data_IF_922648315446
#
_entry.id   IF_922648315446
#
_cell.length_a   1.000
_cell.length_b   1.000
_cell.length_c   1.000
_cell.angle_alpha   90.00
_cell.angle_beta   90.00
_cell.angle_gamma   90.00
#
_symmetry.space_group_name_H-M   'P 1'
#
loop_
_entity.id
_entity.type
_entity.pdbx_description
1 polymer ?
#
# COMPACT_ATOMS: atom_id res chain seq x y z
N UNK A 1 12.29 2.62 6.44
CA UNK A 1 10.48 2.43 6.76
C UNK A 1 10.82 3.20 8.01
N UNK A 2 9.78 3.40 9.22
CA UNK A 2 9.27 4.58 10.02
C UNK A 2 9.00 2.98 11.24
N UNK A 3 9.85 2.87 12.34
CA UNK A 3 9.51 2.35 13.21
C UNK A 3 8.51 2.46 14.36
N UNK A 4 7.62 1.71 14.81
CA UNK A 4 6.28 2.07 15.83
C UNK A 4 6.98 2.90 16.68
N UNK A 5 7.92 3.41 17.48
CA UNK A 5 8.42 4.27 18.13
C UNK A 5 8.41 6.16 17.51
N UNK A 6 8.54 5.89 16.34
CA UNK A 6 9.09 7.16 15.34
C UNK A 6 7.42 7.92 14.51
N UNK A 7 6.29 6.92 14.73
CA UNK A 7 5.17 7.32 14.53
C UNK A 7 4.52 8.74 14.73
N UNK A 8 4.56 8.70 15.67
CA UNK A 8 3.90 10.13 16.72
C UNK A 8 4.99 11.21 16.50
N UNK A 9 6.64 11.06 16.59
CA UNK A 9 7.66 11.91 16.16
C UNK A 9 7.52 12.42 14.81
N UNK A 10 6.81 11.44 13.88
CA UNK A 10 6.87 11.94 12.53
C UNK A 10 5.96 12.79 12.08
N UNK A 11 4.68 12.05 12.57
CA UNK A 11 3.72 12.78 12.55
C UNK A 11 3.44 14.14 13.29
N UNK A 12 3.97 14.75 14.19
CA UNK A 12 4.37 16.15 15.07
C UNK A 12 4.98 16.51 13.46
N UNK A 13 6.31 15.64 13.86
CA UNK A 13 7.03 16.32 12.56
C UNK A 13 6.52 17.51 11.68
N UNK A 14 5.80 16.37 10.63
CA UNK A 14 4.84 17.08 9.04
C UNK A 14 4.04 17.56 9.35
N UNK A 15 3.56 17.73 10.68
CA UNK A 15 2.84 19.08 11.22
C UNK A 15 3.36 20.14 10.98
N UNK A 16 4.40 20.50 11.99
CA UNK A 16 5.21 21.33 11.96
C UNK A 16 5.37 21.70 11.08
N UNK A 17 5.99 21.63 9.69
CA UNK A 17 6.83 21.55 8.22
C UNK A 17 5.66 21.58 7.07
N UNK A 18 3.98 21.45 7.77
CA UNK A 18 2.95 21.31 6.82
C UNK A 18 3.22 20.36 5.87
N UNK A 19 3.63 19.50 5.95
CA UNK A 19 3.67 18.18 5.10
C UNK A 19 1.88 18.11 4.53
N UNK A 20 1.29 17.87 5.46
CA UNK A 20 -0.02 17.63 4.73
C UNK A 20 -0.87 18.50 4.03
N UNK A 21 -0.96 19.33 4.62
CA UNK A 21 -1.55 20.61 3.87
C UNK A 21 -1.12 20.52 2.60
N UNK A 22 0.37 20.62 2.16
CA UNK A 22 0.71 20.80 0.90
C UNK A 22 0.45 18.95 0.02
N UNK A 23 0.14 18.10 0.73
CA UNK A 23 -0.25 16.53 0.27
C UNK A 23 -1.65 17.05 0.07
N UNK A 24 -2.46 17.56 0.76
CA UNK A 24 -3.81 17.95 0.53
C UNK A 24 -3.57 19.10 -0.85
N UNK A 25 -3.15 20.05 -1.18
CA UNK A 25 -2.69 20.86 -2.03
C UNK A 25 -2.14 19.65 -3.56
N UNK A 26 -1.83 19.08 -3.32
CA UNK A 26 -1.24 18.16 -4.57
C UNK A 26 -2.69 17.51 -4.59
N UNK A 27 -3.52 16.65 -3.91
CA UNK A 27 -4.81 15.86 -3.85
C UNK A 27 -5.66 16.61 -4.63
N UNK A 28 -5.78 17.85 -3.90
CA UNK A 28 -6.66 18.78 -5.28
C UNK A 28 -6.51 19.16 -6.45
N UNK A 29 -5.47 19.30 -7.31
CA UNK A 29 -5.39 19.23 -8.32
C UNK A 29 -5.21 17.69 -9.52
N UNK A 30 -6.05 16.83 -8.41
CA UNK A 30 -6.30 15.30 -9.36
C UNK A 30 -7.75 15.79 -9.67
N UNK A 31 -8.04 15.32 -10.69
CA UNK A 31 -9.24 15.31 -11.01
C UNK A 31 -10.48 14.04 -10.14
N UNK A 32 -11.61 15.43 -9.63
CA UNK A 32 -12.49 15.07 -9.16
C UNK A 32 -12.73 13.46 -9.99
N UNK A 33 -13.41 12.35 -9.69
CA UNK A 33 -13.87 11.40 -9.72
C UNK A 33 -15.34 10.89 -9.33
N UNK A 34 -15.79 10.03 -10.10
CA UNK A 34 -17.36 9.13 -9.34
C UNK A 34 -16.86 7.29 -10.35
N UNK A 35 -16.83 6.43 -9.99
CA UNK A 35 -17.13 5.18 -9.86
C UNK A 35 -18.20 4.58 -9.33
N UNK A 36 -18.33 2.98 -9.77
CA UNK A 36 -19.49 2.20 -9.07
C UNK A 36 -19.33 1.42 -7.64
N UNK A 37 -17.98 2.05 -7.26
CA UNK A 37 -17.30 1.55 -6.08
C UNK A 37 -17.02 0.10 -6.13
N UNK A 38 -17.25 -0.44 -7.00
CA UNK A 38 -17.21 -1.82 -7.06
C UNK A 38 -15.66 -3.08 -6.12
N UNK A 39 -14.60 -1.87 -5.98
CA UNK A 39 -13.80 -2.34 -4.95
C UNK A 39 -12.64 -3.30 -5.74
N UNK A 40 -12.66 -3.03 -6.66
CA UNK A 40 -11.57 -4.29 -7.54
C UNK A 40 -10.09 -3.62 -7.28
N UNK A 41 -10.11 -1.95 -7.63
CA UNK A 41 -9.07 -1.17 -6.79
C UNK A 41 -8.18 -1.81 -5.68
N UNK A 42 -9.03 -2.13 -4.96
CA UNK A 42 -8.87 -2.90 -3.62
C UNK A 42 -8.55 -4.15 -3.40
N UNK A 43 -8.12 -4.94 -4.29
CA UNK A 43 -7.42 -5.84 -4.40
C UNK A 43 -5.98 -6.14 -4.91
N UNK A 44 -5.34 -5.09 -4.75
CA UNK A 44 -3.81 -5.15 -4.79
C UNK A 44 -3.65 -3.63 -4.03
N UNK A 45 -3.07 -3.31 -2.67
CA UNK A 45 -2.91 -1.93 -2.19
C UNK A 45 -1.71 -1.62 -3.23
N UNK A 46 -1.87 0.02 -3.54
CA UNK A 46 -0.75 0.03 -4.26
C UNK A 46 0.06 1.15 -3.17
N UNK A 47 1.23 1.33 -4.06
CA UNK A 47 2.09 1.68 -3.47
C UNK A 47 2.38 3.20 -3.28
N UNK A 48 2.95 3.79 -1.92
CA UNK A 48 2.45 4.92 -1.61
C UNK A 48 3.75 5.71 -0.34
N UNK A 49 4.13 6.92 -0.59
CA UNK A 49 4.87 7.59 0.15
C UNK A 49 4.84 7.38 1.58
N UNK A 50 5.88 7.42 2.37
CA UNK A 50 6.19 7.65 4.13
C UNK A 50 4.88 9.11 4.12
N UNK A 51 4.50 10.11 4.04
CA UNK A 51 3.79 11.09 3.87
C UNK A 51 2.60 10.74 3.67
N UNK A 52 2.18 10.07 3.16
CA UNK A 52 1.11 9.84 2.91
C UNK A 52 0.34 8.26 3.93
N UNK A 53 1.04 7.62 4.18
CA UNK A 53 1.14 7.09 5.12
C UNK A 53 0.58 7.50 6.86
N UNK A 54 2.07 8.40 6.53
CA UNK A 54 1.53 9.12 7.81
C UNK A 54 0.54 10.40 8.24
N UNK A 55 -0.58 10.04 6.60
CA UNK A 55 -1.77 11.17 6.66
C UNK A 55 -2.40 10.29 7.89
N UNK A 56 -2.62 8.73 6.71
CA UNK A 56 -4.04 7.72 7.37
C UNK A 56 -3.54 7.77 8.34
N UNK A 57 -2.07 6.99 9.20
CA UNK A 57 -2.01 6.95 10.75
C UNK A 57 -2.44 7.89 11.27
N UNK A 58 -2.54 9.19 11.24
CA UNK A 58 -3.01 10.41 11.75
C UNK A 58 -4.71 10.59 11.72
N UNK A 59 -5.21 10.22 10.94
CA UNK A 59 -6.36 10.13 10.96
C UNK A 59 -6.88 9.17 11.36
N UNK A 60 -6.31 7.83 11.32
CA UNK A 60 -7.18 6.51 11.99
C UNK A 60 -6.74 7.08 13.52
N UNK A 61 -5.78 7.20 14.23
CA UNK A 61 -5.46 7.46 15.12
C UNK A 61 -6.36 8.57 15.73
N UNK A 62 -7.11 9.49 14.96
CA UNK A 62 -8.12 10.93 15.32
C UNK A 62 -9.65 10.17 15.63
N UNK A 63 -10.30 9.68 14.62
CA UNK A 63 -11.30 9.24 13.55
C UNK A 63 -11.72 7.71 13.71
N UNK A 64 -10.79 6.75 13.94
CA UNK A 64 -11.17 5.56 13.97
C UNK A 64 -10.48 4.55 14.63
N UNK A 65 -9.95 4.56 15.87
CA UNK A 65 -9.18 4.40 17.13
C UNK A 65 -9.33 2.79 17.15
N UNK A 66 -10.44 2.41 17.00
CA UNK A 66 -11.02 1.35 17.47
C UNK A 66 -10.96 0.26 16.57
N UNK A 67 -10.57 0.77 15.11
CA UNK A 67 -10.38 0.17 13.54
C UNK A 67 -8.86 -0.70 13.67
N UNK A 68 -8.16 -0.03 14.81
CA UNK A 68 -6.72 -0.44 14.82
C UNK A 68 -6.51 -1.77 14.50
N UNK A 69 -7.35 -2.67 15.54
CA UNK A 69 -7.18 -4.31 15.35
C UNK A 69 -7.27 -4.74 14.20
N UNK A 70 -8.51 -4.66 13.73
CA UNK A 70 -9.25 -5.17 12.29
C UNK A 70 -7.65 -4.63 11.54
N UNK A 71 -7.60 -3.34 11.03
CA UNK A 71 -6.47 -2.99 10.40
C UNK A 71 -5.02 -3.45 10.26
N UNK A 72 -4.80 -4.07 11.54
CA UNK A 72 -3.17 -4.34 11.78
C UNK A 72 -3.59 -6.11 11.44
N UNK A 73 -4.51 -6.50 12.01
CA UNK A 73 -4.76 -8.30 11.59
C UNK A 73 -4.74 -8.24 9.97
N UNK A 74 -5.80 -7.41 9.18
CA UNK A 74 -5.35 -7.37 7.68
C UNK A 74 -4.08 -7.57 7.16
N UNK A 75 -3.63 -6.35 7.56
CA UNK A 75 -2.29 -6.02 7.18
C UNK A 75 -1.37 -6.89 6.99
N UNK A 76 -1.00 -7.47 8.39
CA UNK A 76 -0.42 -8.41 8.54
C UNK A 76 -0.70 -10.18 7.81
N UNK A 77 -2.00 -9.97 7.77
CA UNK A 77 -2.34 -11.23 6.54
C UNK A 77 -2.22 -10.93 5.38
N UNK A 78 -2.16 -9.84 4.72
CA UNK A 78 -2.07 -9.18 3.37
C UNK A 78 -0.39 -9.36 3.18
N UNK A 79 0.25 -8.74 4.30
CA UNK A 79 1.42 -9.13 3.94
C UNK A 79 2.21 -10.16 4.26
N UNK A 80 1.83 -11.38 4.58
CA UNK A 80 2.35 -12.92 4.96
C UNK A 80 2.01 -13.93 3.30
N UNK A 81 1.18 -12.77 2.93
CA UNK A 81 -0.05 -14.25 1.69
C UNK A 81 0.06 -13.54 0.27
N UNK A 82 0.42 -12.11 0.25
CA UNK A 82 -0.22 -11.70 -0.76
C UNK A 82 0.72 -12.31 -1.81
N UNK A 83 1.62 -13.20 -1.88
CA UNK A 83 2.52 -13.66 -3.04
C UNK A 83 1.99 -15.27 -3.13
N UNK A 84 0.97 -15.91 -2.37
CA UNK A 84 0.51 -17.31 -2.17
C UNK A 84 -0.78 -17.40 -2.08
N UNK A 85 -1.83 -16.19 -2.25
CA UNK A 85 -3.04 -15.97 -2.15
C UNK A 85 -4.00 -14.87 -2.91
N UNK A 86 -4.61 -15.63 -3.90
CA UNK A 86 -5.00 -14.34 -4.78
C UNK A 86 -5.98 -13.67 -4.24
N UNK A 87 -6.98 -14.36 -2.85
CA UNK A 87 -7.94 -13.60 -2.55
C UNK A 87 -7.86 -12.41 -1.14
N UNK A 88 -6.30 -12.08 -1.05
CA UNK A 88 -5.89 -11.13 -0.36
C UNK A 88 -6.72 -9.64 -1.09
N UNK A 89 -6.97 -8.78 0.11
CA UNK A 89 -7.89 -7.96 0.30
C UNK A 89 -7.03 -6.73 0.40
N UNK A 90 -7.05 -5.00 -0.02
CA UNK A 90 -6.90 -4.14 0.94
C UNK A 90 -7.49 -4.38 2.52
N UNK A 91 -6.53 -4.11 3.61
CA UNK A 91 -6.80 -4.38 4.81
C UNK A 91 -8.32 -3.12 5.28
N UNK A 92 -7.92 -2.26 4.56
CA UNK A 92 -9.19 -0.99 4.83
C UNK A 92 -9.86 -1.30 4.59
N UNK A 93 -10.81 -2.41 3.67
CA UNK A 93 -11.77 -2.08 2.78
C UNK A 93 -12.85 -3.03 3.55
N UNK A 94 -13.89 -2.38 3.74
CA UNK A 94 -15.05 -2.96 4.93
C UNK A 94 -15.67 -4.07 4.03
N UNK A 95 -16.50 -4.49 4.51
CA UNK A 95 -17.29 -5.65 4.03
C UNK A 95 -18.69 -5.30 3.33
N UNK A 96 -19.15 -3.56 3.29
CA UNK A 96 -19.79 -3.35 2.74
C UNK A 96 -19.07 -2.57 1.30
N UNK A 97 -17.91 -2.84 0.76
CA UNK A 97 -17.13 -2.76 -0.14
C UNK A 97 -16.34 -1.35 -0.47
N UNK A 98 -16.60 -0.55 0.86
CA UNK A 98 -16.11 1.03 0.78
C UNK A 98 -14.91 0.73 1.62
N UNK A 99 -13.87 1.70 1.07
CA UNK A 99 -12.94 2.15 1.71
C UNK A 99 -13.30 2.73 2.90
N UNK A 100 -12.80 2.11 4.37
CA UNK A 100 -12.96 2.98 5.69
C UNK A 100 -11.59 4.00 5.65
N UNK A 101 -11.05 4.28 5.17
CA UNK A 101 -10.09 5.48 5.40
C UNK A 101 -10.03 6.31 3.80
N UNK A 102 -11.45 5.99 3.18
CA UNK A 102 -11.31 6.91 2.02
C UNK A 102 -11.11 8.64 1.30
N UNK A 103 -11.09 8.87 2.51
CA UNK A 103 -10.30 10.63 2.89
C UNK A 103 -9.20 11.12 2.44
N UNK A 104 -8.46 9.78 3.18
CA UNK A 104 -6.77 9.73 3.79
C UNK A 104 -6.07 8.81 2.38
N UNK A 105 -6.81 8.61 1.68
CA UNK A 105 -6.49 7.03 0.33
C UNK A 105 -4.75 7.81 -0.25
N UNK A 106 -4.17 7.23 -0.63
CA UNK A 106 -3.13 7.64 -1.71
C UNK A 106 -2.90 8.53 -2.53
N UNK A 107 -2.37 8.57 -3.13
CA UNK A 107 -2.15 9.33 -4.48
C UNK A 107 -2.52 8.38 -5.64
N UNK A 108 -2.16 7.11 -5.78
CA UNK A 108 -2.43 5.39 -6.08
C UNK A 108 -3.72 5.37 -6.21
N UNK A 109 -4.04 5.20 -5.50
CA UNK A 109 -6.09 5.13 -5.04
C UNK A 109 -6.57 6.59 -5.27
N UNK A 110 -6.14 7.42 -5.61
CA UNK A 110 -7.04 8.60 -5.95
C UNK A 110 -6.90 8.73 -7.40
N UNK A 111 -5.62 7.83 -8.15
CA UNK A 111 -5.58 8.51 -9.69
C UNK A 111 -5.41 7.42 -10.46
N UNK A 112 -6.12 6.33 -9.50
CA UNK A 112 -6.47 4.90 -10.55
C UNK A 112 -7.84 4.94 -11.18
N UNK A 113 -7.42 4.52 -12.25
CA UNK A 113 -8.74 4.61 -13.64
C UNK A 113 -8.41 6.36 -14.59
N UNK A 114 -6.90 7.01 -14.50
CA UNK A 114 -7.12 8.30 -14.99
C UNK A 114 -5.79 7.88 -15.51
N UNK A 115 -4.78 6.98 -15.02
CA UNK A 115 -3.44 6.66 -15.60
C UNK A 115 -3.36 6.27 -17.46
N UNK A 116 -4.41 5.87 -18.08
CA UNK A 116 -4.79 5.80 -19.21
C UNK A 116 -4.00 4.16 -19.17
N UNK A 117 -4.06 3.89 -21.08
CA UNK A 117 -3.07 2.63 -21.36
C UNK A 117 -1.74 3.10 -21.73
N UNK A 118 -1.13 3.10 -20.60
CA UNK A 118 0.15 2.61 -21.05
C UNK A 118 0.93 0.99 -21.11
N UNK A 119 1.76 1.02 -22.32
CA UNK A 119 1.90 -0.20 -22.41
C UNK A 119 3.33 -0.51 -21.30
N UNK A 120 3.71 0.26 -21.11
CA UNK A 120 5.35 0.55 -20.41
C UNK A 120 5.58 -0.17 -18.88
N UNK A 121 4.32 0.14 -18.29
CA UNK A 121 4.36 -0.09 -16.73
C UNK A 121 4.35 -1.73 -16.45
N UNK A 122 3.07 -2.22 -17.52
CA UNK A 122 3.10 -3.46 -17.56
C UNK A 122 4.01 -4.51 -17.81
N UNK A 123 4.89 -4.18 -18.63
CA UNK A 123 6.36 -4.83 -19.05
C UNK A 123 6.97 -4.94 -17.78
N UNK A 124 7.40 -3.64 -17.42
CA UNK A 124 8.40 -3.34 -15.47
C UNK A 124 7.48 -3.90 -14.63
N UNK A 125 6.92 -4.08 -14.54
CA UNK A 125 5.42 -5.18 -13.77
C UNK A 125 5.64 -6.57 -13.93
N UNK A 126 5.79 -6.85 -14.78
CA UNK A 126 5.87 -8.72 -15.27
C UNK A 126 7.66 -8.97 -14.87
N UNK A 127 8.88 -8.46 -15.33
CA UNK A 127 9.98 -8.59 -15.01
C UNK A 127 10.10 -8.88 -13.84
N UNK A 128 9.75 -7.71 -12.68
CA UNK A 128 9.46 -7.40 -11.20
C UNK A 128 9.25 -8.73 -10.85
N UNK A 129 8.24 -9.16 -11.46
CA UNK A 129 7.30 -10.33 -10.88
C UNK A 129 8.29 -11.50 -11.59
N UNK A 130 8.94 -11.81 -12.74
CA UNK A 130 9.77 -12.91 -13.05
C UNK A 130 10.97 -12.88 -11.90
N UNK A 131 11.89 -12.03 -11.17
CA UNK A 131 12.82 -11.79 -10.74
C UNK A 131 12.36 -12.36 -9.40
N UNK A 132 10.79 -12.23 -8.85
CA UNK A 132 10.69 -12.76 -7.27
C UNK A 132 10.39 -13.88 -7.56
N UNK A 133 9.73 -14.42 -8.10
CA UNK A 133 9.37 -15.72 -8.96
C UNK A 133 10.58 -16.53 -8.33
N UNK A 134 12.17 -16.30 -9.55
CA UNK A 134 13.66 -16.79 -9.08
C UNK A 134 13.73 -16.43 -7.72
N UNK A 135 13.71 -15.52 -7.56
CA UNK A 135 14.20 -15.41 -6.32
C UNK A 135 13.33 -16.13 -5.08
N UNK A 136 12.70 -16.41 -4.89
CA UNK A 136 11.41 -16.94 -3.60
C UNK A 136 12.01 -18.69 -4.33
N UNK A 137 11.91 -19.27 -5.38
CA UNK A 137 12.47 -20.36 -5.35
C UNK A 137 13.43 -20.60 -4.96
N UNK A 138 14.92 -19.98 -5.37
CA UNK A 138 15.90 -20.25 -4.92
C UNK A 138 16.09 -20.04 -3.85
N UNK A 139 16.26 -18.93 -3.05
CA UNK A 139 16.23 -18.45 -1.78
C UNK A 139 15.36 -19.03 -0.58
N UNK A 140 14.31 -19.37 -0.96
CA UNK A 140 13.15 -19.65 -0.27
C UNK A 140 12.89 -21.04 -0.40
N UNK A 141 12.93 -21.76 -1.54
CA UNK A 141 12.00 -22.77 -1.72
C UNK A 141 10.50 -22.82 -1.86
N UNK A 142 9.83 -21.41 -2.41
CA UNK A 142 9.03 -21.05 -2.14
C UNK A 142 8.57 -21.25 -3.99
N UNK A 143 7.48 -21.77 -4.38
CA UNK A 143 6.60 -22.19 -5.40
C UNK A 143 5.84 -20.86 -5.46
N UNK A 144 5.78 -19.67 -6.29
CA UNK A 144 4.70 -18.55 -6.32
C UNK A 144 3.69 -19.24 -6.90
N UNK A 145 2.24 -19.30 -6.56
CA UNK A 145 1.39 -19.89 -7.64
C UNK A 145 1.06 -19.00 -9.05
N UNK A 146 0.46 -19.67 -10.32
CA UNK A 146 0.60 -19.46 -11.47
C UNK A 146 -0.70 -17.70 -11.67
N UNK A 147 -1.64 -18.34 -10.62
CA UNK A 147 -2.62 -17.25 -10.78
C UNK A 147 -1.98 -15.62 -10.10
N UNK A 148 -0.83 -16.05 -9.27
CA UNK A 148 -0.42 -15.22 -8.36
C UNK A 148 0.34 -14.28 -9.74
N UNK A 149 1.07 -15.09 -10.38
CA UNK A 149 2.19 -14.90 -10.97
C UNK A 149 1.92 -13.86 -12.27
N UNK A 150 0.48 -14.64 -12.63
CA UNK A 150 -0.21 -14.29 -14.02
C UNK A 150 -1.13 -12.99 -13.63
N UNK A 151 -1.27 -12.31 -12.43
CA UNK A 151 -2.69 -11.83 -11.88
C UNK A 151 -1.81 -10.67 -12.45
N UNK A 152 -2.85 -9.57 -13.29
CA UNK A 152 -3.05 -7.74 -13.32
C UNK A 152 -4.06 -7.15 -12.51
N UNK A 153 -3.80 -6.13 -12.22
CA UNK A 153 -4.60 -5.54 -12.08
C UNK A 153 -5.53 -4.96 -13.11
N UNK A 154 -7.14 -5.16 -13.17
CA UNK A 154 -7.67 -5.02 -14.30
C UNK A 154 -7.78 -3.19 -14.42
N UNK A 155 -7.90 -2.71 -15.63
CA UNK A 155 -7.64 -0.99 -15.91
C UNK A 155 -9.34 -1.06 -15.52
N UNK A 156 -9.10 0.10 -15.31
CA UNK A 156 -11.10 0.64 -14.27
C UNK A 156 -11.71 1.28 -15.34
N UNK A 157 -12.54 1.17 -16.14
CA UNK A 157 -13.37 1.86 -17.29
C UNK A 157 -14.68 2.68 -16.27
N UNK A 158 -14.82 2.37 -15.16
CA UNK A 158 -16.21 3.15 -14.68
C UNK A 158 -15.46 4.26 -13.83
N UNK A 159 -14.15 4.61 -13.84
CA UNK A 159 -14.19 6.55 -13.67
C UNK A 159 -14.08 7.28 -14.37
N UNK A 160 -14.81 8.03 -14.08
CA UNK A 160 -15.30 8.90 -14.75
C UNK A 160 -15.19 11.04 -14.21
N UNK A 161 -14.37 11.35 -14.73
CA UNK A 161 -14.18 12.65 -14.22
C UNK A 161 -15.67 13.68 -14.24
N UNK A 162 -15.56 14.52 -12.90
CA UNK A 162 -16.81 15.23 -12.74
C UNK A 162 -16.80 16.86 -12.92
N UNK A 163 -15.16 17.67 -12.32
CA UNK A 163 -15.48 18.49 -12.03
C UNK A 163 -14.62 19.13 -13.46
N UNK A 164 -14.34 18.87 -14.67
CA UNK A 164 -14.03 19.56 -15.49
C UNK A 164 -12.02 19.54 -15.76
N UNK A 165 -11.98 19.37 -14.91
CA UNK A 165 -10.35 18.91 -14.79
C UNK A 165 -9.82 18.09 -15.29
N UNK A 166 -8.71 18.21 -15.87
CA UNK A 166 -7.95 16.92 -16.67
C UNK A 166 -6.37 17.01 -16.73
N UNK A 167 -6.11 16.25 -16.57
CA UNK A 167 -4.32 15.91 -16.26
C UNK A 167 -4.12 14.41 -16.89
N UNK A 168 -2.96 14.48 -17.62
CA UNK A 168 -3.03 14.01 -18.80
C UNK A 168 -1.96 11.98 -17.69
N UNK A 169 -1.67 11.03 -18.16
CA UNK A 169 -0.80 10.28 -17.31
C UNK A 169 0.36 10.42 -16.61
N UNK A 170 1.58 11.52 -17.69
CA UNK A 170 2.25 11.89 -17.73
C UNK A 170 2.49 13.29 -16.41
N UNK A 171 1.19 13.39 -16.12
CA UNK A 171 1.25 14.83 -15.23
C UNK A 171 0.72 14.17 -13.72
N UNK A 172 0.07 13.16 -14.42
CA UNK A 172 -0.13 12.27 -12.77
C UNK A 172 0.86 11.77 -12.01
N UNK A 173 1.87 10.91 -13.11
CA UNK A 173 3.37 10.73 -12.74
C UNK A 173 4.29 11.56 -12.04
N UNK A 174 4.09 12.84 -12.67
CA UNK A 174 5.20 14.08 -12.94
C UNK A 174 4.66 14.54 -11.03
N UNK A 175 2.97 14.64 -10.84
CA UNK A 175 2.72 14.91 -9.98
C UNK A 175 3.20 13.98 -8.35
N UNK A 176 3.02 12.22 -8.39
CA UNK A 176 3.30 11.24 -7.74
C UNK A 176 5.22 11.50 -7.80
N UNK A 177 5.59 11.58 -8.71
CA UNK A 177 7.03 11.45 -8.20
C UNK A 177 8.21 12.47 -7.98
N UNK A 178 7.29 13.63 -8.81
CA UNK A 178 8.19 15.28 -8.09
C UNK A 178 7.53 15.95 -6.76
N UNK A 179 6.48 16.14 -7.09
CA UNK A 179 5.45 16.79 -6.01
C UNK A 179 5.52 16.21 -4.91
N UNK A 180 4.83 15.03 -4.88
CA UNK A 180 5.18 13.79 -3.50
C UNK A 180 6.45 13.32 -3.00
N UNK A 181 7.02 12.88 -3.99
CA UNK A 181 8.64 12.34 -3.72
C UNK A 181 9.45 13.54 -3.13
N UNK A 182 8.91 14.91 -3.39
CA UNK A 182 9.54 15.76 -2.89
C UNK A 182 9.38 16.34 -1.25
N UNK A 183 8.08 15.88 -0.67
CA UNK A 183 7.62 16.31 0.76
C UNK A 183 8.51 14.79 1.45
N UNK A 184 8.86 13.74 0.72
CA UNK A 184 9.35 12.67 1.44
C UNK A 184 10.96 13.08 2.05
N UNK A 185 11.93 14.45 1.31
CA UNK A 185 12.75 14.66 1.96
C UNK A 185 13.11 15.13 2.73
N UNK A 186 11.98 15.08 3.82
CA UNK A 186 11.91 15.43 5.34
C UNK A 186 12.37 14.05 6.31
N UNK A 187 12.09 13.17 5.49
CA UNK A 187 12.49 11.79 6.18
C UNK A 187 14.07 10.95 5.78
N UNK A 188 14.02 11.21 4.58
CA UNK A 188 15.52 10.77 3.77
C UNK A 188 15.51 11.69 2.47
N UNK A 189 17.46 10.85 2.49
CA UNK A 189 17.83 12.40 1.35
C UNK A 189 17.11 11.64 -0.34
N UNK A 190 17.12 12.82 -1.16
CA UNK A 190 16.73 12.98 -2.14
C UNK A 190 16.76 11.58 -3.19
N UNK A 191 18.25 10.99 -3.23
CA UNK A 191 18.66 10.11 -3.68
C UNK A 191 17.73 8.31 -3.18
N UNK A 192 17.71 8.57 -2.30
CA UNK A 192 16.76 7.57 -1.87
C UNK A 192 15.06 7.14 -2.05
N UNK A 193 14.49 8.53 -2.19
CA UNK A 193 13.31 9.10 -3.08
C UNK A 193 13.78 8.59 -4.29
N UNK A 194 14.43 8.86 -5.25
CA UNK A 194 14.92 8.81 -6.47
C UNK A 194 14.85 7.37 -7.08
N UNK A 195 15.60 6.99 -5.72
CA UNK A 195 15.71 5.08 -6.45
C UNK A 195 14.05 4.27 -6.03
N UNK A 196 13.25 5.15 -5.56
CA UNK A 196 11.92 4.52 -5.25
C UNK A 196 11.94 3.62 -3.92
N UNK A 197 12.91 3.69 -3.21
CA UNK A 197 12.92 2.67 -1.96
C UNK A 197 11.85 3.00 -1.06
N UNK A 198 11.52 4.44 -1.11
CA UNK A 198 9.83 4.29 -0.13
C UNK A 198 8.60 4.15 -0.31
N UNK A 199 8.73 4.21 -1.49
CA UNK A 199 7.93 3.87 -2.48
C UNK A 199 7.15 2.43 -2.53
N UNK A 200 6.61 2.01 -1.87
CA UNK A 200 6.51 0.84 -0.93
C UNK A 200 4.54 0.67 -1.22
N UNK A 201 4.35 -0.90 -1.58
CA UNK A 201 2.69 -1.03 -0.94
C UNK A 201 2.08 -0.28 0.33
N UNK A 202 1.08 0.40 -0.04
CA UNK A 202 0.52 1.14 1.48
C UNK A 202 0.59 0.98 2.30
N UNK A 203 -0.13 -0.68 2.51
CA UNK A 203 -0.37 -1.33 3.20
C UNK A 203 1.05 -1.73 4.47
N UNK A 204 2.10 -2.02 3.27
CA UNK A 204 3.39 -2.02 3.89
C UNK A 204 3.84 -1.19 4.88
N UNK A 205 3.93 0.20 4.62
CA UNK A 205 4.24 1.02 5.68
C UNK A 205 3.93 0.87 7.19
N UNK A 206 2.14 0.29 7.63
CA UNK A 206 1.94 -0.39 8.61
C UNK A 206 2.94 -1.50 9.44
N UNK A 207 2.51 -2.55 8.03
CA UNK A 207 3.63 -3.73 8.86
C UNK A 207 4.72 -2.95 9.02
N UNK A 208 5.43 -2.85 8.42
CA UNK A 208 7.03 -2.49 8.45
C UNK A 208 7.56 -1.63 10.22
N UNK A 209 6.00 -0.85 10.63
CA UNK A 209 6.43 -0.27 11.59
C UNK A 209 5.95 -0.82 12.99
N UNK A 210 5.15 -2.02 12.35
CA UNK A 210 4.00 -2.85 13.78
C UNK A 210 5.03 -4.03 14.06
N UNK A 211 5.67 -5.11 12.91
CA UNK A 211 5.97 -6.36 12.39
C UNK A 211 7.16 -6.46 12.49
N UNK A 212 8.08 -6.82 13.92
CA UNK A 212 9.14 -7.16 14.49
C UNK A 212 9.70 -7.71 13.09
N UNK A 213 10.85 -7.35 12.74
CA UNK A 213 11.94 -7.68 11.91
C UNK A 213 11.95 -9.15 11.50
N UNK A 214 12.28 -10.04 12.91
CA UNK A 214 12.48 -11.31 13.18
C UNK A 214 10.72 -12.09 12.45
N UNK A 215 10.07 -11.60 12.80
CA UNK A 215 8.80 -12.15 12.56
C UNK A 215 8.75 -11.99 10.47
N UNK A 216 8.76 -10.73 10.46
CA UNK A 216 9.31 -10.43 8.51
C UNK A 216 10.02 -11.37 8.04
N UNK A 217 11.17 -11.88 8.89
CA UNK A 217 12.13 -13.20 8.56
C UNK A 217 11.67 -14.10 7.79
N UNK A 218 10.54 -14.76 9.12
CA UNK A 218 9.78 -15.73 8.94
C UNK A 218 8.88 -15.97 7.83
N UNK A 219 8.51 -14.92 7.15
CA UNK A 219 7.41 -15.06 5.84
C UNK A 219 7.66 -16.05 4.94
N UNK A 220 8.45 -16.51 4.37
CA UNK A 220 8.54 -17.42 3.50
C UNK A 220 8.24 -18.69 4.09
N UNK A 221 8.27 -19.36 5.63
CA UNK A 221 7.66 -20.09 6.28
C UNK A 221 6.38 -20.24 6.36
N UNK A 222 6.31 -19.11 6.53
CA UNK A 222 4.32 -18.70 6.61
C UNK A 222 3.77 -19.27 5.02
N UNK A 223 4.10 -18.51 3.97
CA UNK A 223 3.88 -18.84 3.04
C UNK A 223 3.87 -20.87 2.61
N UNK A 224 4.94 -21.15 3.11
CA UNK A 224 5.32 -22.81 2.63
C UNK A 224 4.52 -23.51 3.33
N UNK A 225 3.85 -22.74 4.96
CA UNK A 225 2.51 -23.66 5.35
C UNK A 225 1.19 -23.32 5.19
N UNK A 226 1.15 -22.15 4.48
CA UNK A 226 0.03 -22.05 4.02
C UNK A 226 -0.26 -22.66 2.39
N UNK A 227 0.31 -22.58 1.36
CA UNK A 227 0.60 -23.32 0.26
C UNK A 227 0.32 -25.04 0.25
N UNK A 228 0.51 -25.54 1.49
CA UNK A 228 0.93 -26.49 1.90
C UNK A 228 -0.36 -27.25 2.69
N UNK A 229 -1.19 -26.17 3.16
CA UNK A 229 -2.56 -26.67 4.22
C UNK A 229 -3.56 -25.39 4.14
N UNK A 230 -3.38 -24.72 3.13
CA UNK A 230 -4.64 -24.14 3.04
C UNK A 230 -4.73 -22.95 4.17
N UNK A 231 -3.93 -22.94 5.27
CA UNK A 231 -3.65 -22.13 6.70
C UNK A 231 -1.87 -22.06 7.54
N UNK A 232 -1.80 -21.39 7.82
CA UNK A 232 -0.57 -20.90 8.47
C UNK A 232 -0.80 -20.81 10.19
N UNK A 233 -0.66 -21.52 11.13
CA UNK A 233 -0.90 -21.17 12.24
C UNK A 233 0.76 -20.23 12.65
N UNK A 234 1.38 -20.29 12.26
CA UNK A 234 2.29 -18.93 12.55
C UNK A 234 1.70 -17.31 12.40
N UNK A 235 1.16 -17.95 11.21
CA UNK A 235 0.34 -16.49 10.39
C UNK A 235 -0.69 -16.10 12.13
N UNK A 236 -1.26 -16.92 12.20
CA UNK A 236 -2.46 -16.76 13.03
C UNK A 236 -1.81 -16.20 14.22
N UNK A 237 -0.79 -16.83 14.91
CA UNK A 237 -0.08 -16.35 16.12
C UNK A 237 0.26 -14.78 16.02
N UNK A 238 1.14 -14.90 15.19
CA UNK A 238 1.52 -13.08 14.36
C UNK A 238 0.34 -12.01 14.17
N UNK A 239 -0.95 -12.58 13.79
CA UNK A 239 -2.17 -11.49 13.79
C UNK A 239 -2.45 -11.62 15.08
N UNK A 240 -2.57 -12.61 16.24
CA UNK A 240 -3.29 -12.60 17.25
C UNK A 240 -2.65 -11.18 18.24
N UNK A 241 -1.09 -11.64 18.01
CA UNK A 241 0.06 -11.15 18.60
C UNK A 241 0.29 -9.77 18.21
N UNK A 242 0.21 -8.80 17.10
CA UNK A 242 0.15 -7.46 16.40
C UNK A 242 -0.99 -7.00 16.42
N UNK A 243 -1.72 -7.46 16.24
CA UNK A 243 -3.61 -6.80 16.62
C UNK A 243 -3.52 -6.01 17.90
N UNK A 244 -3.18 -6.33 18.81
CA UNK A 244 -3.10 -5.52 20.14
C UNK A 244 -1.87 -4.82 20.25
N UNK A 245 -1.28 -4.61 19.29
CA UNK A 245 -0.50 -3.21 19.43
C UNK A 245 -1.80 -1.45 19.27
N UNK A 246 -1.19 -0.99 20.28
CA UNK A 246 -1.36 -0.22 20.64
C UNK A 246 -0.61 1.91 20.04
N UNK A 247 -1.00 2.23 20.06
CA UNK A 247 -0.53 3.63 19.05
C UNK A 247 -0.62 4.77 19.91
#
# INVERSE_FOLDING_TARGET
MLPLVKLHPAVSQSEENGLFEKLHEIYDQIPETECNRCATCCTVPPPAYIVEFLNMFRYVNKHLPEKWPEFIAGAVRYYFLELVDINQRCPFLGDDRQCQIYEVRPFTCRSYGLMGNGNGEDDLARRNMDKLVVKYREEHGVELPEEIVNFQLPRCQNVRVVNGKNKTPLELIQMLTADIGQLESLFVPMSVVESQYTFMPFVNHLVMSVVSEGARFRRPKVMQEFLANGQSEMLEKYVEKYKRTSF
#
